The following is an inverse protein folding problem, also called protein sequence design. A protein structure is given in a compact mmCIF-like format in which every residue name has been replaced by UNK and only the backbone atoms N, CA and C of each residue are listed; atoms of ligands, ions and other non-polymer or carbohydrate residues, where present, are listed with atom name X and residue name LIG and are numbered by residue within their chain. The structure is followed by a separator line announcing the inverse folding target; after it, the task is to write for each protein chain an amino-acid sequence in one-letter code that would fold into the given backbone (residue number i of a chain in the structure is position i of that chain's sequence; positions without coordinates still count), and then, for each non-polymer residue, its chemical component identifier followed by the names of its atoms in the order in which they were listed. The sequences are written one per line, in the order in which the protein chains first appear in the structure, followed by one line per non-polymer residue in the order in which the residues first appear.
data_IF_819898222315
#
_entry.id   IF_819898222315
#
_cell.length_a   1.000
_cell.length_b   1.000
_cell.length_c   1.000
_cell.angle_alpha   90.00
_cell.angle_beta   90.00
_cell.angle_gamma   90.00
#
_symmetry.space_group_name_H-M   'P 1'
#
loop_
_entity.id
_entity.type
_entity.pdbx_description
1 polymer ?
#
# COMPACT_ATOMS: atom_id res chain seq x y z
N UNK A 1 -0.44 20.49 8.99
CA UNK A 1 0.39 19.21 8.69
C UNK A 1 -0.19 17.95 8.18
N UNK A 2 0.10 17.54 7.39
CA UNK A 2 -0.23 16.27 7.45
C UNK A 2 -0.25 15.21 8.05
N UNK A 3 -1.01 14.56 8.68
CA UNK A 3 -0.86 13.42 9.49
C UNK A 3 -1.10 11.89 8.59
N UNK A 4 -0.82 10.82 9.03
CA UNK A 4 -0.91 9.22 8.56
C UNK A 4 -0.58 8.39 9.63
N UNK A 5 -1.22 7.12 9.15
CA UNK A 5 -1.46 6.03 9.96
C UNK A 5 -1.40 4.66 8.87
N UNK A 6 -0.60 3.80 9.74
CA UNK A 6 -0.66 2.58 8.47
C UNK A 6 -1.15 1.21 9.76
N UNK A 7 -1.79 0.57 8.45
CA UNK A 7 -1.89 -0.97 8.78
C UNK A 7 -1.05 -1.99 8.18
N UNK A 8 -0.56 -3.20 9.33
CA UNK A 8 0.15 -4.45 8.22
C UNK A 8 -0.78 -5.54 8.71
N UNK A 9 -0.92 -6.69 7.37
CA UNK A 9 -1.33 -7.66 8.13
C UNK A 9 -0.50 -8.40 7.37
N UNK A 10 -0.45 -9.94 8.23
CA UNK A 10 -0.30 -11.07 7.98
C UNK A 10 -1.10 -12.20 8.22
N UNK A 11 -0.85 -13.58 8.25
CA UNK A 11 -1.69 -14.72 7.77
C UNK A 11 -2.20 -15.09 9.19
N UNK A 12 -1.87 -14.21 10.49
CA UNK A 12 -2.71 -13.79 11.80
C UNK A 12 -4.11 -12.76 12.10
N UNK A 13 -3.80 -12.40 10.42
CA UNK A 13 -4.98 -11.16 10.25
C UNK A 13 -4.09 -9.53 10.72
N UNK A 14 -4.51 -8.85 11.38
CA UNK A 14 -4.39 -7.54 11.74
C UNK A 14 -2.87 -7.41 12.87
N UNK A 15 -1.82 -6.92 12.37
CA UNK A 15 -0.83 -6.88 13.42
C UNK A 15 -0.60 -6.03 14.09
N UNK A 16 -0.15 -4.67 12.96
CA UNK A 16 0.51 -3.40 13.41
C UNK A 16 -0.26 -2.47 12.98
N UNK A 17 -1.06 -1.02 13.81
CA UNK A 17 -1.30 0.06 13.80
C UNK A 17 -0.51 0.71 14.46
N UNK A 18 -0.10 2.12 13.46
CA UNK A 18 0.50 2.95 13.81
C UNK A 18 0.01 4.55 13.69
N UNK A 19 0.13 5.27 15.17
CA UNK A 19 -0.90 6.68 14.76
C UNK A 19 0.04 7.78 15.28
N UNK A 20 1.06 7.88 15.91
CA UNK A 20 2.54 8.27 16.66
C UNK A 20 1.84 9.72 15.65
N UNK A 21 1.66 10.90 15.78
CA UNK A 21 2.17 11.98 15.28
C UNK A 21 3.11 12.11 15.11
N UNK A 22 4.14 12.24 13.44
CA UNK A 22 5.17 12.77 13.21
C UNK A 22 4.69 13.79 11.68
N UNK A 23 6.47 14.25 11.88
CA UNK A 23 5.95 14.86 10.27
C UNK A 23 5.70 13.59 9.23
N UNK A 24 5.91 14.14 7.89
CA UNK A 24 5.22 13.31 6.75
C UNK A 24 6.87 12.75 6.13
N UNK A 25 7.64 13.59 6.41
CA UNK A 25 9.51 12.79 6.39
C UNK A 25 9.61 11.61 7.29
N UNK A 26 9.32 11.86 8.38
CA UNK A 26 9.56 10.37 9.78
C UNK A 26 8.40 9.56 8.99
N UNK A 27 7.50 9.63 8.75
CA UNK A 27 6.11 8.60 8.97
C UNK A 27 6.56 7.97 7.03
N UNK A 28 7.25 8.56 6.38
CA UNK A 28 7.70 7.94 4.98
C UNK A 28 8.92 7.10 5.33
N UNK A 29 9.90 7.87 6.24
CA UNK A 29 10.90 7.04 6.33
C UNK A 29 10.84 5.67 7.01
N UNK A 30 9.89 5.76 7.74
CA UNK A 30 9.25 4.36 8.82
C UNK A 30 8.82 3.74 7.66
N UNK A 31 8.17 4.06 7.03
CA UNK A 31 7.25 3.24 6.10
C UNK A 31 8.02 2.41 4.87
N UNK A 32 8.67 3.35 4.51
CA UNK A 32 9.56 2.82 3.58
C UNK A 32 10.68 2.41 3.98
N UNK A 33 11.20 1.60 5.34
CA UNK A 33 11.77 0.89 5.62
C UNK A 33 10.74 -0.48 6.23
N UNK A 34 9.76 -0.23 6.48
CA UNK A 34 9.07 -1.77 6.38
C UNK A 34 8.61 -2.25 5.43
N UNK A 35 8.58 -1.42 4.02
CA UNK A 35 8.31 -2.25 3.15
C UNK A 35 9.40 -2.54 2.42
N UNK A 36 10.91 -1.89 2.92
CA UNK A 36 12.32 -2.75 1.99
C UNK A 36 12.45 -3.68 2.72
N UNK A 37 11.63 -3.71 4.32
CA UNK A 37 12.61 -5.10 5.11
C UNK A 37 12.22 -6.28 5.22
N UNK A 38 13.22 -7.29 4.31
CA UNK A 38 12.26 -8.62 4.19
C UNK A 38 12.68 -9.63 5.64
N UNK A 39 12.56 -8.95 6.63
CA UNK A 39 12.59 -9.56 7.79
C UNK A 39 11.39 -8.81 8.23
N UNK A 40 10.43 -7.62 7.67
CA UNK A 40 9.22 -7.40 8.00
C UNK A 40 8.45 -7.80 7.09
N UNK A 41 8.69 -7.91 5.52
CA UNK A 41 7.47 -7.79 4.65
C UNK A 41 8.22 -8.98 4.36
N UNK A 42 8.01 -10.57 4.60
CA UNK A 42 8.61 -11.48 4.49
C UNK A 42 6.93 -12.15 3.69
N UNK A 43 6.03 -11.96 3.76
CA UNK A 43 4.62 -12.34 2.76
C UNK A 43 4.13 -13.72 3.64
N UNK A 44 4.36 -13.68 4.94
CA UNK A 44 3.70 -14.68 5.72
C UNK A 44 3.32 -14.15 7.15
N UNK A 45 4.64 -13.36 8.17
CA UNK A 45 4.14 -12.58 9.15
C UNK A 45 3.53 -11.25 8.26
N UNK A 46 4.27 -10.89 7.75
CA UNK A 46 3.30 -9.81 7.26
C UNK A 46 3.49 -9.84 5.77
N UNK A 47 1.95 -9.47 4.94
CA UNK A 47 2.10 -9.41 3.58
C UNK A 47 1.23 -8.38 2.84
N UNK A 48 0.67 -7.56 3.60
CA UNK A 48 0.30 -6.37 3.42
C UNK A 48 0.77 -5.01 4.09
N UNK A 49 0.59 -4.01 3.88
CA UNK A 49 0.59 -2.82 4.50
C UNK A 49 0.24 -1.85 3.48
N UNK A 50 -1.08 -1.24 4.34
CA UNK A 50 -1.74 -0.09 3.90
C UNK A 50 -1.84 1.11 4.89
N UNK A 51 -1.53 2.43 4.13
CA UNK A 51 -1.42 3.48 4.13
C UNK A 51 -2.53 4.80 3.97
N UNK A 52 -2.70 5.15 4.94
CA UNK A 52 -3.98 6.15 5.15
C UNK A 52 -3.27 7.92 5.48
N UNK A 53 -3.66 8.80 4.89
CA UNK A 53 -3.97 10.29 5.41
C UNK A 53 -4.96 10.23 5.85
N UNK A 54 -4.72 11.12 7.34
CA UNK A 54 -5.92 10.78 8.65
C UNK A 54 -6.22 12.68 7.75
N UNK A 55 -7.88 12.60 8.13
CA UNK A 55 -8.42 13.65 8.09
C UNK A 55 -7.47 14.77 9.22
N UNK A 56 -7.61 16.42 9.04
CA UNK A 56 -7.47 17.57 10.00
C UNK A 56 -7.94 16.88 11.28
N UNK A 57 -7.55 16.85 12.41
CA UNK A 57 -8.03 17.23 13.59
C UNK A 57 -7.69 15.56 14.06
N UNK A 58 -8.26 14.49 13.37
CA UNK A 58 -7.73 13.04 13.67
C UNK A 58 -6.81 12.78 13.62
N UNK A 59 -6.47 11.73 14.90
CA UNK A 59 -4.97 11.26 15.02
C UNK A 59 -5.13 9.52 15.46
N UNK A 60 -6.38 9.30 14.90
CA UNK A 60 -6.66 7.57 14.74
C UNK A 60 -7.31 7.19 13.87
N UNK A 61 -7.04 6.61 13.22
CA UNK A 61 -7.63 5.65 11.94
C UNK A 61 -9.21 5.36 12.20
N UNK A 62 -9.00 4.32 13.69
CA UNK A 62 -10.37 4.15 13.74
C UNK A 62 -11.44 4.98 14.14
N UNK A 63 -10.90 6.43 14.21
CA UNK A 63 -11.56 7.07 14.81
C UNK A 63 -12.11 8.37 13.37
N UNK A 64 -12.01 7.64 12.03
CA UNK A 64 -12.25 7.99 10.45
C UNK A 64 -13.73 6.43 10.31
N UNK A 65 -14.90 7.21 9.78
CA UNK A 65 -15.98 6.47 9.62
C UNK A 65 -15.57 5.44 8.86
N UNK A 66 -15.95 4.05 8.68
CA UNK A 66 -15.56 3.38 7.27
C UNK A 66 -16.52 3.16 6.23
N UNK A 67 -17.59 4.32 6.40
CA UNK A 67 -17.92 5.13 5.48
C UNK A 67 -17.63 6.24 4.81
N UNK A 68 -16.47 6.92 5.36
CA UNK A 68 -15.90 7.79 5.24
C UNK A 68 -14.82 7.49 4.03
N UNK A 69 -14.96 8.85 2.73
CA UNK A 69 -14.05 8.69 1.57
C UNK A 69 -12.20 8.57 2.44
N UNK A 70 -12.02 8.98 3.05
CA UNK A 70 -10.82 9.65 3.88
C UNK A 70 -10.47 7.92 3.98
N UNK A 71 -11.61 6.84 4.54
CA UNK A 71 -11.06 5.24 5.40
C UNK A 71 -10.96 4.93 3.65
N UNK A 72 -11.49 5.12 2.55
CA UNK A 72 -11.74 4.38 1.44
C UNK A 72 -10.43 5.00 0.14
N UNK A 73 -9.47 5.99 0.64
CA UNK A 73 -8.27 6.72 0.12
C UNK A 73 -6.98 6.06 0.80
N UNK A 74 -6.07 5.56 0.33
CA UNK A 74 -4.94 4.66 0.65
C UNK A 74 -4.07 4.57 -0.40
N UNK A 75 -2.85 3.98 -0.29
CA UNK A 75 -1.90 3.05 -1.02
C UNK A 75 -1.80 2.20 -0.53
N UNK A 76 -1.93 0.85 -1.01
CA UNK A 76 -1.83 -0.58 -0.60
C UNK A 76 -0.54 -1.48 -0.81
N UNK A 77 -0.11 -1.91 -0.46
CA UNK A 77 0.82 -3.03 -0.70
C UNK A 77 0.66 -4.44 -0.93
N UNK A 78 1.23 -5.60 -1.32
CA UNK A 78 0.62 -6.96 -1.29
C UNK A 78 2.18 -7.58 -1.80
N UNK A 79 2.02 -8.86 -0.69
CA UNK A 79 3.31 -9.65 -1.39
C UNK A 79 4.54 -9.89 -0.73
N UNK A 80 5.90 -9.75 -0.98
CA UNK A 80 6.63 -9.63 -0.35
C UNK A 80 7.75 -8.96 -0.71
N UNK A 81 9.13 -8.27 -0.08
CA UNK A 81 10.29 -7.41 -0.46
C UNK A 81 10.81 -8.45 -1.53
N UNK A 82 10.53 -9.72 -2.03
CA UNK A 82 10.80 -9.90 -3.44
C UNK A 82 10.24 -9.87 -4.46
N UNK A 83 8.69 -9.90 -4.25
CA UNK A 83 7.88 -9.52 -5.58
C UNK A 83 6.15 -8.88 -4.46
N UNK A 84 6.22 -7.95 -4.53
CA UNK A 84 4.79 -7.29 -4.40
C UNK A 84 4.43 -6.43 -5.29
N UNK A 85 2.16 -6.19 -4.98
CA UNK A 85 2.22 -5.30 -5.77
C UNK A 85 1.91 -4.01 -5.30
N UNK A 86 1.28 -2.89 -5.77
CA UNK A 86 1.01 -1.74 -5.00
C UNK A 86 0.02 -1.15 -6.23
N UNK A 87 -1.24 -0.70 -5.48
CA UNK A 87 -2.60 -0.60 -5.46
C UNK A 87 -2.71 1.15 -4.76
N UNK A 88 -3.36 1.72 -5.17
CA UNK A 88 -3.67 3.47 -5.01
C UNK A 88 -5.04 3.24 -5.57
N UNK A 89 -6.06 3.48 -4.16
CA UNK A 89 -7.48 4.04 -4.07
C UNK A 89 -7.75 5.67 -3.47
N UNK A 90 -8.29 6.18 -4.17
CA UNK A 90 -8.83 7.31 -4.51
C UNK A 90 -10.56 7.30 -4.47
N UNK A 91 -11.24 7.72 -3.07
CA UNK A 91 -12.79 8.17 -3.46
C UNK A 91 -12.72 9.54 -3.21
N UNK A 92 -13.68 9.55 -3.25
CA UNK A 92 -14.29 11.61 -3.51
C UNK A 92 -15.11 11.47 -2.96
N UNK A 93 -15.97 12.33 -2.49
CA UNK A 93 -16.94 12.93 -1.73
C UNK A 93 -18.54 12.67 -2.06
N UNK A 94 -18.25 12.47 -3.29
CA UNK A 94 -19.51 11.70 -4.04
C UNK A 94 -19.11 10.24 -3.94
N UNK A 95 -18.52 9.20 -3.25
CA UNK A 95 -18.41 8.02 -3.28
C UNK A 95 -17.84 7.34 -4.49
N UNK A 96 -17.40 8.23 -5.75
CA UNK A 96 -16.65 7.63 -6.95
C UNK A 96 -15.61 7.35 -6.49
N UNK A 97 -15.04 6.66 -7.50
CA UNK A 97 -13.44 6.23 -7.30
C UNK A 97 -12.88 5.83 -7.98
N UNK A 98 -11.19 5.93 -7.88
CA UNK A 98 -10.64 5.37 -8.83
C UNK A 98 -9.61 4.39 -7.65
N UNK A 99 -8.96 3.02 -9.06
CA UNK A 99 -8.69 2.08 -7.95
C UNK A 99 -7.75 1.60 -9.05
N UNK A 100 -6.79 1.69 -8.58
CA UNK A 100 -5.34 1.13 -9.85
C UNK A 100 -4.24 0.59 -9.53
N UNK A 101 -3.94 -0.47 -10.02
CA UNK A 101 -2.84 -1.16 -9.84
C UNK A 101 -1.49 0.31 -10.27
N UNK A 102 -0.30 -0.20 -9.50
CA UNK A 102 1.04 0.57 -10.24
C UNK A 102 2.14 -0.09 -10.89
N UNK A 103 2.40 0.50 -12.05
CA UNK A 103 3.53 -0.24 -12.40
C UNK A 103 4.48 0.83 -12.53
N UNK A 104 5.63 -0.13 -12.79
CA UNK A 104 7.13 0.23 -12.48
C UNK A 104 7.69 1.39 -14.24
N UNK A 105 6.81 0.59 -14.99
CA UNK A 105 6.81 1.25 -16.61
C UNK A 105 5.81 0.60 -17.10
N UNK A 106 5.22 1.82 -18.08
CA UNK A 106 3.88 1.17 -18.80
C UNK A 106 3.76 -0.40 -19.79
N UNK A 107 2.93 -0.60 -19.24
CA UNK A 107 2.84 -2.29 -19.74
C UNK A 107 2.40 -2.68 -20.98
N UNK A 108 3.46 -3.39 -21.47
CA UNK A 108 3.89 -3.56 -22.96
C UNK A 108 2.96 -4.54 -23.16
N UNK A 109 2.68 -5.63 -22.76
CA UNK A 109 1.58 -6.82 -23.35
C UNK A 109 0.62 -6.69 -22.61
N UNK A 110 -0.42 -6.33 -22.57
CA UNK A 110 -1.76 -6.66 -21.77
C UNK A 110 -2.52 -7.84 -21.82
N UNK A 111 -1.60 -9.16 -22.52
CA UNK A 111 -1.96 -10.41 -22.48
C UNK A 111 -0.21 -10.74 -21.79
N UNK A 112 0.06 -10.81 -20.71
CA UNK A 112 1.08 -11.33 -20.15
C UNK A 112 0.91 -11.04 -18.72
N UNK A 113 0.61 -12.15 -18.55
CA UNK A 113 0.22 -12.24 -16.95
C UNK A 113 1.66 -12.96 -16.29
N UNK A 114 1.73 -12.57 -14.65
CA UNK A 114 2.86 -13.04 -13.44
C UNK A 114 1.70 -13.27 -12.68
N UNK A 115 2.15 -14.05 -11.78
CA UNK A 115 1.46 -14.63 -10.47
C UNK A 115 2.36 -13.80 -9.21
N UNK A 116 1.84 -13.32 -8.50
CA UNK A 116 2.19 -12.69 -7.23
C UNK A 116 1.39 -13.51 -6.24
N UNK A 117 2.00 -13.98 -4.67
CA UNK A 117 0.75 -14.95 -3.95
C UNK A 117 1.28 -14.35 -2.69
N UNK A 118 0.95 -14.91 -1.60
CA UNK A 118 1.32 -15.00 -0.22
C UNK A 118 0.53 -16.14 0.74
N UNK A 119 0.65 -16.03 1.56
CA UNK A 119 -0.05 -16.71 2.76
C UNK A 119 -0.78 -15.97 3.45
N UNK A 120 -1.73 -16.21 3.34
CA UNK A 120 -2.89 -15.42 4.22
C UNK A 120 -3.72 -16.48 5.28
N UNK A 121 -2.95 -17.20 6.06
CA UNK A 121 -3.27 -18.27 7.11
C UNK A 121 -4.33 -19.29 6.57
N UNK A 122 -4.74 -18.84 5.11
CA UNK A 122 -5.84 -20.41 4.72
C UNK A 122 -4.60 -21.35 4.08
N UNK A 123 -5.44 -22.75 3.91
CA UNK A 123 -5.10 -23.57 3.04
C UNK A 123 -3.87 -23.57 2.38
N UNK A 124 -4.99 -22.60 1.34
CA UNK A 124 -3.72 -22.44 0.18
C UNK A 124 -3.50 -21.05 -0.03
N UNK A 125 -2.41 -20.31 -0.48
CA UNK A 125 -1.89 -19.32 -0.37
C UNK A 125 -2.39 -18.21 -1.55
N UNK A 126 -2.81 -17.18 -0.97
CA UNK A 126 -3.64 -16.22 -2.06
C UNK A 126 -2.84 -15.81 -3.30
N UNK A 127 -3.60 -15.81 -4.22
CA UNK A 127 -2.74 -15.55 -5.46
C UNK A 127 -3.60 -14.70 -6.71
N UNK A 128 -2.39 -14.06 -7.03
CA UNK A 128 -3.18 -12.62 -7.71
C UNK A 128 -2.58 -12.11 -9.07
N UNK A 129 -3.48 -12.41 -10.25
CA UNK A 129 -2.72 -12.29 -11.68
C UNK A 129 -2.33 -10.81 -11.80
N UNK A 130 -1.10 -10.77 -11.97
CA UNK A 130 -0.97 -8.65 -12.30
C UNK A 130 0.18 -9.23 -13.39
N UNK A 131 0.52 -8.02 -14.19
CA UNK A 131 1.39 -7.39 -15.72
C UNK A 131 2.94 -7.38 -14.91
N UNK A 132 3.39 -8.13 -15.50
CA UNK A 132 4.74 -7.79 -15.54
C UNK A 132 5.38 -6.55 -14.63
N UNK A 133 4.97 -5.93 -15.65
CA UNK A 133 5.53 -4.10 -14.63
C UNK A 133 5.26 -3.73 -13.59
N UNK A 134 4.04 -4.52 -13.10
CA UNK A 134 3.16 -4.27 -11.60
C UNK A 134 3.92 -4.86 -10.40
N UNK A 135 5.14 -5.65 -10.75
CA UNK A 135 6.12 -6.30 -10.01
C UNK A 135 6.67 -5.48 -9.46
N UNK A 136 6.86 -5.54 -8.00
CA UNK A 136 8.60 -4.50 -7.21
C UNK A 136 8.89 -5.21 -6.13
N UNK A 137 9.85 -5.42 -6.52
CA UNK A 137 10.95 -5.40 -4.91
C UNK A 137 10.69 -4.02 -4.04
N UNK A 138 10.89 -5.09 -2.77
CA UNK A 138 10.70 -3.40 -1.94
C UNK A 138 11.16 -2.54 -1.75
N UNK A 139 12.75 -2.40 -2.58
CA UNK A 139 13.19 -1.20 -3.11
C UNK A 139 12.88 -0.62 -4.08
N UNK A 140 12.34 -1.43 -4.99
CA UNK A 140 11.34 -0.59 -6.17
C UNK A 140 10.18 0.30 -5.37
N UNK A 141 9.36 -0.29 -4.12
CA UNK A 141 8.24 0.37 -3.97
C UNK A 141 8.25 0.75 -2.94
N UNK A 142 9.67 1.57 -2.22
CA UNK A 142 9.57 2.21 -1.23
C UNK A 142 10.00 3.80 -1.57
N UNK A 143 9.99 3.88 -2.92
CA UNK A 143 10.02 5.58 -3.72
C UNK A 143 8.67 5.93 -4.09
N UNK A 144 7.85 4.85 -4.66
CA UNK A 144 6.44 5.08 -4.73
C UNK A 144 5.79 5.58 -3.42
N UNK A 145 5.77 4.49 -2.09
CA UNK A 145 5.56 5.17 -1.23
C UNK A 145 6.02 6.53 -0.23
N UNK A 146 7.26 6.59 -0.40
CA UNK A 146 7.67 8.18 0.30
C UNK A 146 7.16 9.06 -0.55
N UNK A 147 6.89 9.07 -2.24
CA UNK A 147 6.49 10.16 -2.85
C UNK A 147 4.71 10.05 -2.63
N UNK A 148 4.03 9.25 -2.33
CA UNK A 148 2.46 9.62 -1.62
C UNK A 148 2.51 10.65 -0.78
N UNK A 149 3.52 9.59 0.26
CA UNK A 149 3.45 10.81 1.87
C UNK A 149 3.79 11.73 1.68
N UNK A 150 5.04 12.02 1.59
CA UNK A 150 6.15 13.02 1.62
C UNK A 150 5.33 14.40 0.48
N UNK A 151 4.89 14.10 -0.99
CA UNK A 151 4.55 15.09 -1.69
C UNK A 151 3.05 14.99 -2.65
N UNK A 152 2.48 14.14 -1.52
CA UNK A 152 1.03 14.21 -1.95
C UNK A 152 0.87 13.48 -3.42
N UNK A 153 1.94 12.64 -4.07
CA UNK A 153 2.18 12.61 -5.73
C UNK A 153 1.42 11.19 -5.82
N UNK A 154 0.53 11.16 -7.10
CA UNK A 154 0.76 10.11 -7.61
C UNK A 154 1.74 9.40 -8.63
N UNK A 155 1.39 8.20 -8.84
CA UNK A 155 2.59 7.85 -10.33
C UNK A 155 1.68 8.50 -11.35
N UNK A 156 2.45 8.52 -12.06
CA UNK A 156 2.00 8.99 -13.89
C UNK A 156 0.86 8.41 -13.94
N UNK A 157 -0.19 8.77 -14.64
CA UNK A 157 -1.60 7.86 -15.69
C UNK A 157 -0.97 6.79 -16.60
N UNK A 158 0.16 7.10 -16.82
CA UNK A 158 0.43 5.71 -17.87
C UNK A 158 1.05 4.39 -17.10
N UNK A 159 1.34 4.56 -15.94
CA UNK A 159 1.70 3.80 -14.78
C UNK A 159 0.09 3.36 -13.96
N UNK A 160 -0.50 3.63 -14.41
CA UNK A 160 -1.87 3.74 -13.48
C UNK A 160 -2.89 2.74 -13.76
#
# INVERSE_FOLDING_TARGET
MRRFAYETNGKNGRVETFFLPQTPQEFASRATRRVSSSKFMDGVKHFSMLVWALPEGVTHIDDVPRSSPARATYIQCGGSTEAMTIEIRVTHDDDSYEHNAVAREPVTDPKAWTTVSWDNGNPEPYTIQVHPEEVFTGEQAAPVFRAYIEDNALPPADLL
#
